data_IF_034148815041
#
_entry.id   IF_034148815041
#
_cell.length_a   1.000
_cell.length_b   1.000
_cell.length_c   1.000
_cell.angle_alpha   90.00
_cell.angle_beta   90.00
_cell.angle_gamma   90.00
#
_symmetry.space_group_name_H-M   'P 1'
#
loop_
_entity.id
_entity.type
_entity.pdbx_description
1 polymer ?
#
# COMPACT_ATOMS: atom_id res chain seq x y z
N UNK A 1 5.58 -0.27 1.58
CA UNK A 1 5.60 -1.41 2.62
C UNK A 1 4.21 -0.65 2.72
N UNK A 2 3.16 -1.37 3.34
CA UNK A 2 2.23 -1.07 3.82
C UNK A 2 2.12 -1.80 5.53
N UNK A 3 2.53 -1.10 6.86
CA UNK A 3 1.80 -1.69 7.87
C UNK A 3 0.47 -1.52 8.50
N UNK A 4 -0.61 -2.03 9.05
CA UNK A 4 -1.57 -2.20 9.24
C UNK A 4 -1.60 -2.18 10.65
N UNK A 5 -2.45 -1.10 11.14
CA UNK A 5 -2.49 -0.67 12.54
C UNK A 5 -4.42 -1.32 12.61
N UNK A 6 -5.12 -1.81 11.93
CA UNK A 6 -6.04 -1.63 12.55
C UNK A 6 -6.63 -3.49 11.81
N UNK A 7 -7.49 -4.04 11.90
CA UNK A 7 -7.86 -5.41 11.64
C UNK A 7 -8.31 -5.24 10.29
N UNK A 8 -7.94 -5.86 9.32
CA UNK A 8 -8.58 -6.13 7.60
C UNK A 8 -8.28 -7.19 7.30
N UNK A 9 -8.24 -8.47 8.64
CA UNK A 9 -8.34 -10.28 7.95
C UNK A 9 -9.13 -10.52 7.38
N UNK A 10 -10.61 -9.95 6.90
CA UNK A 10 -12.01 -10.59 6.11
C UNK A 10 -12.15 -8.96 5.34
N UNK A 11 -12.57 -9.66 4.14
CA UNK A 11 -12.95 -9.05 3.03
C UNK A 11 -13.96 -7.77 3.29
N UNK A 12 -14.36 -6.64 2.69
CA UNK A 12 -15.22 -5.80 3.06
C UNK A 12 -14.73 -4.57 4.31
N UNK A 13 -13.16 -5.29 4.62
CA UNK A 13 -12.94 -4.28 5.54
C UNK A 13 -11.88 -2.93 4.96
N UNK A 14 -12.17 -2.51 3.93
CA UNK A 14 -11.17 -1.70 2.81
C UNK A 14 -10.01 -2.55 2.81
N UNK A 15 -9.95 -3.98 2.32
CA UNK A 15 -9.23 -4.45 2.49
C UNK A 15 -8.10 -3.91 0.96
N UNK A 16 -6.96 -4.22 0.80
CA UNK A 16 -6.10 -4.06 -0.46
C UNK A 16 -6.25 -5.09 -1.61
N UNK A 17 -6.52 -4.98 -2.61
CA UNK A 17 -6.74 -5.48 -3.83
C UNK A 17 -5.58 -5.75 -5.05
N UNK A 18 -5.50 -6.42 -4.76
CA UNK A 18 -3.94 -6.79 -6.15
C UNK A 18 -4.27 -7.72 -7.23
N UNK A 19 -3.89 -7.67 -8.05
CA UNK A 19 -3.79 -8.13 -9.53
C UNK A 19 -2.34 -8.55 -9.84
N UNK A 20 -2.26 -10.12 -9.13
CA UNK A 20 -0.51 -10.27 -9.06
C UNK A 20 -0.32 -10.35 -10.41
N UNK A 21 0.81 -10.23 -10.52
CA UNK A 21 2.03 -10.33 -12.19
C UNK A 21 1.55 -9.12 -12.82
N UNK A 22 0.96 -8.38 -12.66
CA UNK A 22 0.69 -7.07 -13.56
C UNK A 22 1.66 -5.91 -13.69
N UNK A 23 2.74 -6.07 -12.68
CA UNK A 23 3.60 -5.00 -12.65
C UNK A 23 4.66 -5.30 -14.03
N UNK A 24 4.14 -6.34 -14.66
CA UNK A 24 5.11 -6.74 -16.17
C UNK A 24 4.86 -6.06 -17.00
N UNK A 25 3.16 -5.34 -17.10
CA UNK A 25 2.82 -5.14 -18.54
C UNK A 25 2.26 -3.71 -17.70
N UNK A 26 2.28 -2.46 -19.02
CA UNK A 26 1.72 -1.16 -19.11
C UNK A 26 0.18 -1.36 -19.60
N UNK A 27 -0.28 -2.49 -19.47
CA UNK A 27 -1.63 -2.29 -20.16
C UNK A 27 -2.37 -2.45 -19.36
N UNK A 28 -3.78 -1.93 -18.99
CA UNK A 28 -4.57 -1.24 -18.15
C UNK A 28 -5.38 -2.78 -18.38
N UNK A 29 -6.19 -3.54 -17.08
CA UNK A 29 -6.83 -4.75 -17.16
C UNK A 29 -8.23 -4.29 -17.59
N UNK A 30 -9.10 -4.46 -18.16
CA UNK A 30 -10.63 -4.55 -18.69
C UNK A 30 -11.43 -4.54 -17.26
N UNK A 31 -11.62 -3.42 -16.80
CA UNK A 31 -12.68 -3.62 -15.92
C UNK A 31 -14.33 -3.24 -15.89
N UNK A 32 -14.98 -4.36 -16.11
CA UNK A 32 -16.31 -4.51 -17.45
C UNK A 32 -17.40 -4.25 -15.88
N UNK A 33 -16.74 -3.25 -15.05
CA UNK A 33 -17.46 -2.98 -13.43
C UNK A 33 -17.27 -3.89 -12.56
N UNK A 34 -16.59 -4.97 -12.88
CA UNK A 34 -15.97 -5.71 -11.50
C UNK A 34 -14.65 -5.73 -11.81
N UNK A 35 -14.10 -6.34 -10.67
CA UNK A 35 -12.05 -6.86 -10.61
C UNK A 35 -12.22 -7.79 -11.99
N UNK A 36 -10.75 -7.39 -12.48
CA UNK A 36 -9.98 -8.00 -13.34
C UNK A 36 -10.00 -9.55 -12.67
N UNK A 37 -10.57 -10.58 -13.61
CA UNK A 37 -10.34 -11.86 -13.40
C UNK A 37 -8.87 -11.97 -12.50
N UNK A 38 -8.52 -12.92 -11.63
CA UNK A 38 -7.13 -13.04 -10.82
C UNK A 38 -7.01 -12.28 -9.64
N UNK A 39 -7.88 -10.88 -9.71
CA UNK A 39 -7.57 -10.59 -8.31
C UNK A 39 -7.71 -10.91 -7.08
N UNK A 40 -6.94 -10.77 -6.29
CA UNK A 40 -6.96 -11.07 -4.80
C UNK A 40 -7.00 -10.21 -3.79
N UNK A 41 -7.63 -10.47 -2.70
CA UNK A 41 -7.38 -9.96 -1.61
C UNK A 41 -6.60 -9.99 -0.69
N UNK A 42 -5.63 -9.08 -0.27
CA UNK A 42 -4.80 -8.90 1.04
C UNK A 42 -5.60 -9.03 2.45
N UNK A 43 -5.38 -9.83 2.85
CA UNK A 43 -6.09 -10.14 4.23
C UNK A 43 -5.40 -10.20 5.31
N UNK A 44 -4.88 -8.61 6.05
CA UNK A 44 -4.18 -8.09 6.47
C UNK A 44 -4.21 -8.22 8.03
N UNK A 45 -4.03 -8.68 9.02
CA UNK A 45 -4.04 -8.06 10.76
C UNK A 45 -3.06 -6.72 11.03
N UNK A 46 -3.95 -6.51 12.16
CA UNK A 46 -2.99 -5.33 13.59
C UNK A 46 -1.30 -5.91 13.21
N UNK A 47 -0.75 -5.05 12.97
CA UNK A 47 1.14 -5.81 13.00
C UNK A 47 1.59 -6.55 11.85
N UNK A 48 0.85 -6.60 10.79
CA UNK A 48 1.30 -7.01 9.70
C UNK A 48 1.75 -6.06 8.14
N UNK A 49 2.94 -6.55 7.89
CA UNK A 49 3.71 -5.29 6.86
C UNK A 49 3.56 -6.29 5.13
N UNK A 50 2.67 -5.71 4.61
CA UNK A 50 2.55 -5.94 3.41
C UNK A 50 3.47 -5.08 2.15
N UNK A 51 4.23 -5.98 1.24
CA UNK A 51 5.39 -5.47 0.83
C UNK A 51 4.71 -5.46 -0.75
N UNK A 52 4.86 -4.94 -1.75
CA UNK A 52 4.38 -4.82 -3.09
C UNK A 52 5.22 -3.60 -3.92
N UNK A 53 5.39 -3.84 -5.36
CA UNK A 53 5.89 -2.83 -6.03
C UNK A 53 4.90 -2.23 -6.78
N UNK A 54 5.25 -1.34 -6.68
CA UNK A 54 4.24 0.07 -7.11
C UNK A 54 3.35 0.24 -8.30
N UNK A 55 4.57 -0.64 -9.16
CA UNK A 55 3.48 -0.98 -10.76
C UNK A 55 2.44 -2.04 -10.76
N UNK A 56 2.13 -2.48 -9.46
CA UNK A 56 1.44 -4.14 -9.48
C UNK A 56 0.07 -2.87 -9.78
N UNK A 57 -0.87 -3.85 -10.18
CA UNK A 57 -2.48 -2.69 -10.39
C UNK A 57 -2.68 -3.52 -8.81
N UNK A 58 -3.58 -2.19 -8.28
CA UNK A 58 -3.77 -2.53 -7.20
C UNK A 58 -5.10 -0.97 -6.58
N UNK A 59 -5.55 -1.65 -5.49
CA UNK A 59 -7.06 -0.77 -5.02
C UNK A 59 -7.45 -0.89 -3.82
N UNK A 60 -8.17 -0.18 -3.47
CA UNK A 60 -8.62 -0.58 -2.14
C UNK A 60 -10.40 -0.87 -2.05
N UNK A 61 -10.77 -1.90 -1.42
CA UNK A 61 -12.62 -1.79 -1.40
C UNK A 61 -12.80 -0.52 -0.50
N UNK A 62 -14.23 -0.23 -1.29
CA UNK A 62 -15.44 0.01 -0.31
C UNK A 62 -14.94 -0.69 1.10
N UNK A 63 -14.73 -0.03 2.39
CA UNK A 63 -15.24 -0.09 3.62
C UNK A 63 -16.53 -0.62 4.10
N UNK A 64 -17.24 -1.83 4.19
CA UNK A 64 -18.54 -2.06 4.72
C UNK A 64 -18.66 -2.59 5.85
N UNK A 65 -17.97 -2.50 6.62
CA UNK A 65 -17.19 -2.78 8.36
C UNK A 65 -17.55 -1.56 9.47
N UNK A 66 -18.04 -1.35 10.60
CA UNK A 66 -18.07 -0.59 11.19
C UNK A 66 -17.32 0.26 11.87
N UNK A 67 -15.96 -0.13 11.44
CA UNK A 67 -14.57 0.15 12.15
C UNK A 67 -13.77 0.79 10.60
N UNK A 68 -13.04 2.40 11.13
CA UNK A 68 -11.95 2.58 10.19
C UNK A 68 -10.89 1.47 9.58
N UNK A 69 -10.26 2.06 8.92
CA UNK A 69 -9.01 1.10 8.25
C UNK A 69 -8.02 2.48 8.47
N UNK A 70 -6.88 1.90 9.63
CA UNK A 70 -5.62 2.59 9.29
C UNK A 70 -4.40 1.62 9.01
N UNK A 71 -3.76 2.69 8.06
CA UNK A 71 -2.82 1.94 7.45
C UNK A 71 -1.62 3.01 7.50
N UNK A 72 -0.13 2.92 7.55
CA UNK A 72 1.02 3.15 7.04
C UNK A 72 1.72 2.78 6.28
N UNK A 73 1.94 4.05 5.16
CA UNK A 73 1.99 3.64 3.66
C UNK A 73 3.46 4.02 3.72
N UNK A 74 5.05 3.79 3.85
CA UNK A 74 6.06 4.04 3.37
C UNK A 74 6.39 3.78 1.99
N UNK A 75 6.84 4.58 1.04
CA UNK A 75 7.15 4.66 -0.22
C UNK A 75 8.75 4.85 -0.33
N UNK A 76 9.39 3.46 -0.58
CA UNK A 76 10.89 3.31 -1.01
C UNK A 76 11.15 3.67 -2.67
N UNK A 77 12.21 5.02 -2.46
CA UNK A 77 11.89 4.84 -4.04
C UNK A 77 14.38 5.49 -4.03
N UNK A 78 14.60 4.72 -5.12
CA UNK A 78 15.77 5.09 -5.37
C UNK A 78 16.35 6.68 -5.15
N UNK A 79 17.47 6.82 -4.48
CA UNK A 79 17.91 8.49 -3.59
C UNK A 79 18.11 9.39 -4.93
N UNK A 80 17.93 9.04 -6.43
CA UNK A 80 18.13 10.05 -7.05
C UNK A 80 16.52 10.61 -7.60
N UNK A 81 15.44 10.24 -7.21
CA UNK A 81 14.17 10.87 -7.48
C UNK A 81 13.97 11.50 -6.27
N UNK A 82 13.02 12.62 -6.70
CA UNK A 82 12.65 13.29 -5.22
C UNK A 82 11.70 12.91 -4.84
N UNK A 83 11.88 13.28 -2.87
CA UNK A 83 10.91 13.06 -1.96
C UNK A 83 9.45 13.31 -2.44
N UNK A 84 8.48 12.37 -2.36
CA UNK A 84 7.16 13.00 -2.33
C UNK A 84 6.78 14.01 -1.82
N UNK A 85 7.08 14.23 -0.48
CA UNK A 85 6.80 14.96 0.84
C UNK A 85 8.07 16.32 0.66
N UNK A 86 7.16 17.72 1.07
CA UNK A 86 8.69 18.68 1.16
C UNK A 86 9.54 18.07 2.41
N UNK A 87 9.34 17.07 3.14
CA UNK A 87 10.44 16.70 4.06
C UNK A 87 10.43 17.48 5.34
N UNK A 88 9.78 18.25 5.85
CA UNK A 88 10.09 19.29 6.77
C UNK A 88 10.58 18.59 8.51
N UNK A 89 11.16 17.53 8.51
CA UNK A 89 11.20 17.07 9.39
C UNK A 89 12.70 17.05 9.83
N UNK A 90 13.44 18.12 9.23
CA UNK A 90 15.12 18.40 9.72
C UNK A 90 15.63 17.89 10.99
N UNK A 91 14.69 18.65 11.59
CA UNK A 91 14.85 19.27 13.60
C UNK A 91 14.64 17.77 14.05
N UNK A 92 14.52 16.77 13.27
CA UNK A 92 14.84 14.91 13.83
C UNK A 92 16.14 14.41 13.11
N UNK A 93 16.77 15.05 12.17
CA UNK A 93 18.10 14.55 11.63
C UNK A 93 18.97 14.34 12.56
N UNK A 94 19.24 14.94 13.82
CA UNK A 94 19.96 14.84 15.06
C UNK A 94 20.39 13.60 15.77
N UNK A 95 19.08 12.96 15.81
CA UNK A 95 18.69 12.04 16.26
C UNK A 95 18.51 10.71 15.28
N UNK A 96 18.46 10.74 14.25
CA UNK A 96 18.36 9.53 13.00
C UNK A 96 20.00 9.09 12.91
N UNK A 97 19.75 7.38 12.75
CA UNK A 97 21.16 6.95 12.30
C UNK A 97 21.55 7.58 10.70
N UNK A 98 22.41 7.20 10.25
CA UNK A 98 23.11 7.47 8.61
C UNK A 98 21.76 6.85 7.66
N UNK A 99 20.85 5.66 7.78
CA UNK A 99 20.01 4.97 6.73
C UNK A 99 18.85 6.03 7.20
N UNK A 100 18.79 6.23 8.41
CA UNK A 100 17.32 7.30 8.34
C UNK A 100 17.77 8.71 8.28
N UNK A 101 18.83 9.23 7.58
CA UNK A 101 18.90 10.78 7.21
C UNK A 101 19.07 10.71 5.51
#
# INVERSE_FOLDING_TARGET
VAFFLTDTTEPGRANLYVLPGSHTTNTQPVTNGHDPEGTEIVCAGPGDAVFFDRRIWHRSSANTWTGPRKVLFYGYSYRWLRPRDDMTVTHYFDRCDPIQR
#
